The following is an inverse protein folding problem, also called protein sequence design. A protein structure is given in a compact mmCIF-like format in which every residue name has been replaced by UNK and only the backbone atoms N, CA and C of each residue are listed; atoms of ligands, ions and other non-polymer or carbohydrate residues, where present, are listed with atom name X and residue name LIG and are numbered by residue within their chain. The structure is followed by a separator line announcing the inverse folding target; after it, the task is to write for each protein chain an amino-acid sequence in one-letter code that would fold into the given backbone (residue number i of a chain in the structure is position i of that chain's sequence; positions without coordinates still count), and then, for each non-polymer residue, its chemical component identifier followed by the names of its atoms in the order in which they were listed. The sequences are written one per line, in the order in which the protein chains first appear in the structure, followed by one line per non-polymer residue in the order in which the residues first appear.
data_IF_853545083711
#
_entry.id   IF_853545083711
#
_cell.length_a   1.000
_cell.length_b   1.000
_cell.length_c   1.000
_cell.angle_alpha   90.00
_cell.angle_beta   90.00
_cell.angle_gamma   90.00
#
_symmetry.space_group_name_H-M   'P 1'
#
loop_
_entity.id
_entity.type
_entity.pdbx_description
1 polymer ?
#
# COMPACT_ATOMS: atom_id res chain seq x y z
N UNK A 1 -4.45 9.43 22.50
CA UNK A 1 -4.64 8.26 21.46
C UNK A 1 -4.18 7.00 21.33
N UNK A 2 -4.46 5.84 21.59
CA UNK A 2 -4.11 4.62 21.31
C UNK A 2 -4.20 4.13 20.09
N UNK A 3 -3.47 3.62 19.34
CA UNK A 3 -3.92 3.11 18.05
C UNK A 3 -3.41 1.88 18.46
N UNK A 4 -4.38 1.06 18.43
CA UNK A 4 -4.30 -0.88 19.12
C UNK A 4 -3.64 -1.02 17.77
N UNK A 5 -1.94 -1.89 18.49
CA UNK A 5 -1.10 -2.57 17.56
C UNK A 5 -1.52 -3.66 16.58
N UNK A 6 -2.81 -3.78 16.70
CA UNK A 6 -3.07 -4.84 16.20
C UNK A 6 -3.76 -5.41 14.45
N UNK A 7 -3.52 -4.17 13.94
CA UNK A 7 -4.47 -4.21 12.34
C UNK A 7 -3.26 -3.38 11.15
N UNK A 8 -1.96 -3.50 11.25
CA UNK A 8 -1.05 -2.59 10.62
C UNK A 8 -0.99 -3.49 9.29
N UNK A 9 -1.60 -3.13 8.17
CA UNK A 9 -1.39 -4.15 6.41
C UNK A 9 0.31 -4.55 6.76
N UNK A 10 0.20 -5.93 6.76
CA UNK A 10 1.68 -6.54 6.27
C UNK A 10 2.07 -6.89 5.04
N UNK A 11 3.21 -6.88 4.58
CA UNK A 11 3.54 -6.99 3.16
C UNK A 11 5.05 -7.91 3.48
N UNK A 12 4.83 -9.25 2.69
CA UNK A 12 5.99 -9.90 3.02
C UNK A 12 6.75 -9.99 1.44
N UNK A 13 6.11 -9.53 0.09
CA UNK A 13 6.69 -9.43 -0.99
C UNK A 13 6.75 -10.79 -1.72
N UNK A 14 5.78 -11.78 -1.10
CA UNK A 14 5.32 -12.68 -2.11
C UNK A 14 4.19 -12.79 -2.82
N UNK A 15 4.87 -13.77 -4.21
CA UNK A 15 4.63 -13.47 -5.80
C UNK A 15 2.72 -13.45 -5.76
N UNK A 16 1.90 -14.06 -4.83
CA UNK A 16 0.70 -13.66 -4.69
C UNK A 16 -0.03 -12.44 -3.99
N UNK A 17 0.79 -12.03 -3.37
CA UNK A 17 0.45 -10.35 -2.76
C UNK A 17 0.44 -9.38 -3.85
N UNK A 18 -0.39 -8.36 -4.03
CA UNK A 18 -0.50 -7.35 -4.31
C UNK A 18 -0.11 -6.03 -3.72
N UNK A 19 0.84 -5.18 -3.76
CA UNK A 19 1.50 -4.20 -3.51
C UNK A 19 1.14 -3.12 -3.54
N UNK A 20 -0.14 -2.70 -4.40
CA UNK A 20 -0.96 -1.73 -4.89
C UNK A 20 -2.19 -1.90 -3.74
N UNK A 21 -2.85 -2.57 -3.31
CA UNK A 21 -3.67 -3.19 -2.64
C UNK A 21 -2.85 -3.03 -1.23
N UNK A 22 -1.53 -3.08 -0.73
CA UNK A 22 -0.89 -2.92 0.49
C UNK A 22 -0.82 -1.49 0.54
N UNK A 23 -0.40 -0.77 -0.41
CA UNK A 23 -0.38 0.89 -0.56
C UNK A 23 -1.73 1.19 -0.39
N UNK A 24 -2.84 0.92 -1.07
CA UNK A 24 -4.20 1.54 -0.46
C UNK A 24 -4.62 1.17 1.13
N UNK A 25 -4.22 0.36 1.43
CA UNK A 25 -4.43 -0.05 2.48
C UNK A 25 -4.02 0.91 3.56
N UNK A 26 -2.61 0.90 3.37
CA UNK A 26 -1.61 2.04 4.61
C UNK A 26 -2.25 3.78 4.69
N UNK A 27 -2.87 4.07 3.31
CA UNK A 27 -3.43 5.11 3.04
C UNK A 27 -4.79 5.40 3.69
N UNK A 28 -5.37 3.57 3.62
CA UNK A 28 -7.32 4.13 4.01
C UNK A 28 -6.97 3.83 6.02
N UNK A 29 -5.73 3.19 6.56
CA UNK A 29 -5.97 3.17 7.90
C UNK A 29 -6.19 4.93 8.22
N UNK A 30 -5.20 5.60 7.65
CA UNK A 30 -4.88 6.60 8.00
C UNK A 30 -5.85 8.48 7.67
N UNK A 31 -7.21 7.52 7.06
CA UNK A 31 -8.37 8.16 6.49
C UNK A 31 -9.30 8.74 6.96
N UNK A 32 -9.59 8.27 8.52
CA UNK A 32 -10.51 9.00 9.38
C UNK A 32 -9.86 9.87 10.15
N UNK A 33 -8.25 9.66 9.86
CA UNK A 33 -7.72 11.61 11.25
C UNK A 33 -7.80 12.71 10.30
N UNK A 34 -8.23 13.38 11.70
CA UNK A 34 -8.07 14.74 10.52
C UNK A 34 -6.26 15.29 10.80
N UNK A 35 -5.55 14.98 9.92
CA UNK A 35 -4.20 15.68 9.84
C UNK A 35 -4.19 15.95 8.59
N UNK A 36 -2.72 16.91 8.23
CA UNK A 36 -2.58 17.42 7.13
C UNK A 36 -1.87 16.53 6.27
N UNK A 37 -1.87 17.18 4.90
CA UNK A 37 -1.39 15.95 4.11
C UNK A 37 0.00 15.50 3.80
N UNK A 38 0.96 16.90 4.60
CA UNK A 38 1.79 16.21 5.43
C UNK A 38 2.14 15.20 6.21
N UNK A 39 1.61 15.29 6.98
CA UNK A 39 1.53 14.44 8.46
C UNK A 39 0.97 12.97 7.76
N UNK A 40 0.39 13.36 7.26
CA UNK A 40 -0.62 11.79 6.56
C UNK A 40 0.03 10.98 5.84
N UNK A 41 1.20 12.30 5.01
CA UNK A 41 2.10 11.27 4.22
C UNK A 41 2.96 10.44 4.90
N UNK A 42 3.74 11.47 5.96
CA UNK A 42 4.56 10.56 7.12
C UNK A 42 3.91 9.54 7.81
N UNK A 43 2.91 9.23 8.23
CA UNK A 43 2.49 8.11 8.96
C UNK A 43 1.90 7.05 7.83
N UNK A 44 1.78 7.28 6.68
CA UNK A 44 1.32 6.12 5.84
C UNK A 44 2.92 6.18 5.49
N UNK A 45 4.08 6.45 5.15
CA UNK A 45 5.02 6.47 5.30
C UNK A 45 5.63 5.28 6.11
N UNK A 46 6.12 5.62 7.73
CA UNK A 46 5.81 5.02 8.87
C UNK A 46 5.22 3.53 8.72
N UNK A 47 3.86 3.46 8.50
CA UNK A 47 3.27 2.27 8.24
C UNK A 47 3.37 1.71 7.02
N UNK A 48 4.07 2.14 6.18
CA UNK A 48 4.50 1.14 4.99
C UNK A 48 5.68 0.91 5.85
N UNK A 49 6.79 0.78 6.05
CA UNK A 49 8.13 0.59 6.35
C UNK A 49 7.65 -0.42 7.13
N UNK A 50 7.33 0.06 8.58
CA UNK A 50 6.97 -0.93 9.46
C UNK A 50 5.79 -2.71 9.20
N UNK A 51 5.39 -1.90 7.99
CA UNK A 51 4.54 -3.41 7.83
C UNK A 51 5.18 -4.21 6.86
N UNK A 52 6.68 -4.03 6.10
CA UNK A 52 7.29 -4.88 5.86
C UNK A 52 7.47 -5.99 6.40
N UNK A 53 7.80 -7.26 5.78
CA UNK A 53 8.08 -8.52 6.66
C UNK A 53 9.23 -9.27 5.40
N UNK A 54 9.59 -9.97 5.62
CA UNK A 54 10.45 -10.98 4.68
C UNK A 54 11.17 -10.41 3.69
N UNK A 55 10.86 -10.97 2.62
CA UNK A 55 11.50 -10.28 1.23
C UNK A 55 11.52 -9.18 1.23
N UNK A 56 10.61 -8.34 1.24
CA UNK A 56 9.91 -6.61 1.18
C UNK A 56 10.95 -6.20 2.32
N UNK A 57 10.82 -6.47 3.72
CA UNK A 57 12.18 -6.10 4.72
C UNK A 57 13.09 -5.74 4.76
N UNK A 58 13.76 -6.90 3.99
CA UNK A 58 15.19 -6.64 3.59
C UNK A 58 15.14 -5.97 2.52
N UNK A 59 14.55 -5.69 1.48
CA UNK A 59 14.23 -4.30 0.58
C UNK A 59 14.47 -3.08 1.08
N UNK A 60 13.08 -3.18 2.10
CA UNK A 60 13.28 -1.79 2.50
C UNK A 60 14.40 -0.85 3.73
N UNK A 61 15.21 -2.09 3.59
CA UNK A 61 16.53 -2.11 4.95
C UNK A 61 17.47 -1.47 3.80
N UNK A 62 17.50 -1.67 2.45
CA UNK A 62 18.63 -1.04 1.55
C UNK A 62 18.22 0.30 0.77
N UNK A 63 16.66 1.16 1.19
CA UNK A 63 16.40 2.22 1.02
C UNK A 63 17.18 2.84 1.69
N UNK A 64 16.81 4.80 0.46
CA UNK A 64 17.89 5.68 1.89
C UNK A 64 16.71 6.39 2.21
N UNK A 65 17.20 6.59 2.91
CA UNK A 65 16.40 7.96 4.42
C UNK A 65 15.33 8.78 3.66
N UNK A 66 15.86 9.52 2.47
CA UNK A 66 15.13 10.28 1.74
C UNK A 66 13.88 9.46 0.89
N UNK A 67 13.83 7.98 0.23
CA UNK A 67 12.96 7.42 -0.04
C UNK A 67 12.36 6.87 1.20
N UNK A 68 12.40 6.43 2.29
CA UNK A 68 12.17 6.24 3.19
C UNK A 68 10.64 7.18 3.95
N UNK A 69 11.26 8.73 3.40
CA UNK A 69 10.76 10.03 3.85
C UNK A 69 9.34 10.32 3.23
N UNK A 70 9.59 9.69 1.94
CA UNK A 70 8.80 9.98 1.05
C UNK A 70 7.59 9.21 0.53
N UNK A 71 6.52 9.42 0.45
CA UNK A 71 5.52 8.26 0.34
C UNK A 71 5.71 7.57 -1.09
N UNK A 72 5.62 9.07 -1.64
CA UNK A 72 5.11 8.63 -3.37
C UNK A 72 6.70 7.69 -3.86
N UNK A 73 7.79 8.22 -3.36
CA UNK A 73 8.65 7.62 -3.99
C UNK A 73 9.08 5.83 -3.09
N UNK A 74 8.62 5.79 -2.09
CA UNK A 74 8.86 4.70 -1.57
C UNK A 74 7.33 3.39 -1.94
N UNK A 75 6.40 3.97 -2.28
CA UNK A 75 5.00 3.31 -3.07
C UNK A 75 6.04 3.34 -4.22
N UNK A 76 6.88 3.69 -5.23
CA UNK A 76 7.14 3.53 -6.41
C UNK A 76 8.57 2.44 -6.46
N UNK A 77 9.24 2.36 -5.60
CA UNK A 77 10.14 1.87 -5.07
C UNK A 77 10.03 0.06 -4.87
N UNK A 78 8.81 0.05 -3.77
CA UNK A 78 7.97 -1.20 -3.70
C UNK A 78 7.16 -1.76 -4.96
N UNK A 79 6.64 -0.67 -6.02
CA UNK A 79 5.95 -1.67 -7.10
C UNK A 79 7.21 -1.86 -8.18
N UNK A 80 8.18 -1.43 -8.19
CA UNK A 80 9.27 -1.43 -8.88
C UNK A 80 9.80 -2.82 -9.01
N UNK A 81 10.42 -3.08 -7.46
CA UNK A 81 10.12 -4.56 -6.86
C UNK A 81 9.36 -5.46 -7.01
N UNK A 82 8.29 -5.10 -6.54
CA UNK A 82 7.13 -6.43 -5.93
C UNK A 82 6.24 -6.02 -7.26
N UNK A 83 6.26 -6.33 -8.69
CA UNK A 83 5.43 -6.06 -9.65
C UNK A 83 3.95 -7.08 -8.83
N UNK A 84 2.80 -6.10 -9.15
CA UNK A 84 1.80 -7.08 -8.68
C UNK A 84 1.17 -7.70 -9.78
N UNK A 85 0.58 -8.96 -9.49
CA UNK A 85 0.19 -10.12 -10.47
C UNK A 85 -1.15 -9.37 -11.32
N UNK A 86 -0.47 -9.85 -12.55
CA UNK A 86 -0.95 -9.85 -13.91
C UNK A 86 -1.81 -10.18 -13.87
N UNK A 87 -3.34 -9.71 -13.58
CA UNK A 87 -4.57 -10.40 -13.88
C UNK A 87 -5.59 -10.60 -12.23
N UNK A 88 -6.10 -9.71 -12.03
CA UNK A 88 -7.77 -9.67 -11.92
C UNK A 88 -8.23 -8.61 -11.59
N UNK A 89 -8.25 -7.89 -13.41
CA UNK A 89 -9.28 -7.09 -13.68
C UNK A 89 -10.64 -7.94 -13.46
N UNK A 90 -11.51 -7.68 -12.44
CA UNK A 90 -12.88 -7.67 -12.19
C UNK A 90 -13.11 -6.55 -12.81
N UNK A 91 -13.80 -6.33 -13.79
CA UNK A 91 -14.58 -5.68 -14.85
C UNK A 91 -15.78 -6.38 -13.71
N UNK A 92 -16.28 -5.14 -12.70
CA UNK A 92 -17.17 -4.84 -12.03
C UNK A 92 -18.56 -4.42 -13.02
N UNK A 93 -18.14 -3.71 -14.32
CA UNK A 93 -19.40 -2.94 -15.25
C UNK A 93 -19.56 -3.62 -16.54
N UNK A 94 -20.03 -4.52 -16.52
CA UNK A 94 -20.62 -5.23 -17.67
C UNK A 94 -21.83 -6.47 -17.64
N UNK A 95 -22.47 -5.88 -17.06
CA UNK A 95 -24.26 -6.88 -16.63
C UNK A 95 -25.26 -5.04 -16.22
N UNK A 96 -24.86 -4.17 -17.25
CA UNK A 96 -26.62 -3.38 -17.56
C UNK A 96 -26.45 -2.98 -18.67
N UNK A 97 -26.75 -3.78 -19.66
CA UNK A 97 -27.14 -3.44 -20.63
C UNK A 97 -28.54 -4.50 -21.02
N UNK A 98 -29.43 -3.66 -20.40
CA UNK A 98 -30.60 -4.75 -21.35
C UNK A 98 -30.65 -4.53 -22.27
N UNK A 99 -30.70 -5.78 -23.34
CA UNK A 99 -31.68 -5.59 -24.69
C UNK A 99 -32.67 -5.05 -24.67
N UNK A 100 -33.57 -3.40 -24.85
CA UNK A 100 -34.56 -3.43 -25.49
C UNK A 100 -34.84 -4.04 -26.73
N UNK A 101 -35.65 -5.01 -26.91
CA UNK A 101 -36.77 -5.53 -27.92
C UNK A 101 -37.89 -6.39 -27.55
#
# INVERSE_FOLDING_TARGET
MVIPMIWYPKFSGAAHENVDLYIRHCWVLWRPYDLSEEEKSEYVSATMMIGLTGAAEVFGTTLTSEIHNDVSQLADALKARFPSPKGVCHDLNAQDAEPST
#
